data_IF_334804000494
#
_entry.id   IF_334804000494
#
_cell.length_a   1.000
_cell.length_b   1.000
_cell.length_c   1.000
_cell.angle_alpha   90.00
_cell.angle_beta   90.00
_cell.angle_gamma   90.00
#
_symmetry.space_group_name_H-M   'P 1'
#
loop_
_entity.id
_entity.type
_entity.pdbx_description
1 polymer ?
#
# COMPACT_ATOMS: atom_id res chain seq x y z
N UNK A 1 0.20 1.00 27.02
CA UNK A 1 -1.53 0.23 25.77
C UNK A 1 -0.35 1.10 25.06
N UNK A 2 -0.03 0.05 23.72
CA UNK A 2 0.32 0.95 22.66
C UNK A 2 -0.77 1.62 21.74
N UNK A 3 -0.75 2.30 21.83
CA UNK A 3 -1.83 3.27 21.06
C UNK A 3 -1.29 2.99 19.51
N UNK A 4 -2.37 2.00 18.91
CA UNK A 4 -2.27 1.98 17.32
C UNK A 4 -2.23 3.08 16.18
N UNK A 5 -1.40 3.45 16.36
CA UNK A 5 -1.18 4.76 15.14
C UNK A 5 -1.66 4.20 13.55
N UNK A 6 -2.82 4.87 13.50
CA UNK A 6 -3.21 5.06 12.17
C UNK A 6 -2.48 5.77 11.00
N UNK A 7 -1.60 4.98 10.35
CA UNK A 7 -0.62 5.92 9.21
C UNK A 7 -0.97 5.97 8.13
N UNK A 8 -1.08 6.80 7.44
CA UNK A 8 -1.48 7.21 6.67
C UNK A 8 -0.50 7.27 5.20
N UNK A 9 -0.24 6.68 4.08
CA UNK A 9 0.76 6.17 3.77
C UNK A 9 0.25 6.77 2.25
N UNK A 10 1.38 7.70 1.21
CA UNK A 10 0.42 8.50 0.43
C UNK A 10 0.98 6.87 -1.21
N UNK A 11 -0.33 6.94 -2.08
CA UNK A 11 0.24 5.70 -3.17
C UNK A 11 -0.22 6.62 -4.33
N UNK A 12 0.63 5.99 -5.60
CA UNK A 12 0.72 6.88 -6.58
C UNK A 12 -0.16 5.36 -7.32
N UNK A 13 -1.21 5.47 -7.72
CA UNK A 13 -2.35 4.92 -9.17
C UNK A 13 -2.06 4.77 -10.06
N UNK A 14 -1.62 4.44 -11.16
CA UNK A 14 -1.38 4.19 -12.88
C UNK A 14 -2.17 3.78 -13.46
N UNK A 15 -2.99 3.85 -14.53
CA UNK A 15 -4.01 2.80 -15.17
C UNK A 15 -2.84 2.55 -16.65
N UNK A 16 -2.60 1.21 -16.84
CA UNK A 16 -1.30 0.55 -17.55
C UNK A 16 -2.83 0.00 -18.65
N UNK A 17 -2.24 0.03 -19.82
CA UNK A 17 -3.46 -0.58 -20.87
C UNK A 17 -4.26 -1.69 -20.52
N UNK A 18 -3.67 -2.83 -20.03
CA UNK A 18 -4.30 -3.33 -19.29
C UNK A 18 -4.65 -3.59 -17.51
N UNK A 19 -4.12 -2.88 -16.76
CA UNK A 19 -3.85 -3.16 -15.80
C UNK A 19 -3.76 -1.49 -15.01
N UNK A 20 -3.57 -1.99 -13.47
CA UNK A 20 -3.66 -0.92 -12.75
C UNK A 20 -2.35 -0.98 -11.65
N UNK A 21 -1.18 -0.29 -12.06
CA UNK A 21 0.19 -0.37 -11.11
C UNK A 21 -0.17 0.87 -10.14
N UNK A 22 -0.15 0.79 -8.73
CA UNK A 22 0.39 1.30 -7.58
C UNK A 22 1.60 1.02 -6.80
N UNK A 23 2.28 2.08 -6.81
CA UNK A 23 3.37 2.47 -6.17
C UNK A 23 3.57 3.26 -4.91
N UNK A 24 4.24 2.83 -3.66
CA UNK A 24 4.13 3.52 -2.33
C UNK A 24 5.66 4.08 -2.51
N UNK A 25 5.79 4.93 -2.60
CA UNK A 25 7.47 5.92 -2.63
C UNK A 25 7.70 5.52 -1.03
N UNK A 26 7.08 5.53 0.23
CA UNK A 26 7.98 5.85 1.79
C UNK A 26 8.23 4.30 1.59
N UNK A 27 8.21 3.21 1.08
CA UNK A 27 8.71 1.80 1.34
C UNK A 27 9.12 1.24 0.24
N UNK A 28 9.27 2.00 -0.98
CA UNK A 28 9.58 1.27 -2.04
C UNK A 28 8.76 0.18 -2.87
N UNK A 29 7.97 -0.19 -2.62
CA UNK A 29 6.87 -1.11 -2.58
C UNK A 29 5.94 -0.74 -4.08
N UNK A 30 5.88 -1.40 -4.88
CA UNK A 30 5.59 -2.05 -5.77
C UNK A 30 4.88 -2.99 -6.20
N UNK A 31 3.09 -2.63 -6.50
CA UNK A 31 2.27 -3.99 -7.17
C UNK A 31 1.66 -3.58 -8.30
N UNK A 32 0.67 -4.55 -8.82
CA UNK A 32 -0.36 -4.22 -9.93
C UNK A 32 -1.32 -5.47 -9.73
N UNK A 33 -2.60 -4.75 -10.28
CA UNK A 33 -3.62 -5.50 -10.08
C UNK A 33 -4.71 -5.69 -11.67
N UNK A 34 -5.98 -6.13 -11.68
CA UNK A 34 -6.34 -6.30 -12.90
C UNK A 34 -7.42 -4.82 -12.82
N UNK A 35 -7.91 -4.16 -11.68
CA UNK A 35 -8.25 -3.24 -11.08
C UNK A 35 -7.74 -2.01 -10.22
N UNK A 36 -8.29 -1.13 -10.25
CA UNK A 36 -7.09 -0.27 -8.85
C UNK A 36 -7.36 -0.72 -7.51
N UNK A 37 -8.50 -1.44 -6.68
CA UNK A 37 -8.61 -1.72 -6.14
C UNK A 37 -7.85 -2.83 -5.67
N UNK A 38 -7.61 -4.50 -6.98
CA UNK A 38 -6.74 -5.22 -6.44
C UNK A 38 -5.25 -4.45 -6.49
N UNK A 39 -4.74 -4.40 -7.49
CA UNK A 39 -3.66 -3.12 -6.91
C UNK A 39 -3.25 -2.70 -5.77
N UNK A 40 -4.24 -2.04 -4.72
CA UNK A 40 -3.91 -1.32 -3.56
C UNK A 40 -4.21 -2.62 -2.69
N UNK A 41 -5.24 -3.54 -2.56
CA UNK A 41 -5.10 -4.74 -2.13
C UNK A 41 -3.51 -6.04 -2.15
N UNK A 42 -3.13 -6.16 -3.66
CA UNK A 42 -1.61 -7.02 -3.62
C UNK A 42 -0.92 -5.82 -3.00
N UNK A 43 -0.59 -5.05 -3.10
CA UNK A 43 -0.32 -3.43 -2.23
C UNK A 43 0.21 -4.01 -1.10
N UNK A 44 -1.15 -3.54 -0.46
CA UNK A 44 -1.39 -4.46 1.59
C UNK A 44 -0.50 -5.36 1.70
N UNK A 45 -0.20 -6.67 1.02
CA UNK A 45 0.15 -7.49 0.99
C UNK A 45 1.68 -7.77 1.12
N UNK A 46 1.98 -6.76 0.11
CA UNK A 46 3.47 -6.77 -0.46
C UNK A 46 4.41 -5.44 0.93
N UNK A 47 3.50 -5.25 2.15
CA UNK A 47 3.96 -4.40 3.09
C UNK A 47 4.06 -5.73 4.18
N UNK A 48 3.42 -6.65 4.31
CA UNK A 48 3.51 -7.66 5.37
C UNK A 48 4.97 -8.03 5.85
N UNK A 49 6.12 -7.59 5.09
CA UNK A 49 7.68 -8.07 5.40
C UNK A 49 7.98 -6.82 6.23
N UNK A 50 7.36 -5.65 5.99
CA UNK A 50 7.66 -4.74 6.67
C UNK A 50 6.98 -4.63 8.31
N UNK A 51 5.55 -5.37 8.61
CA UNK A 51 5.09 -4.94 9.36
C UNK A 51 5.46 -6.38 10.48
N UNK A 52 5.93 -6.98 9.89
CA UNK A 52 6.78 -8.10 10.57
C UNK A 52 8.03 -7.75 11.76
N UNK A 53 8.71 -6.79 10.86
CA UNK A 53 10.05 -6.33 11.60
C UNK A 53 9.90 -4.94 12.88
N UNK A 54 8.51 -4.60 12.30
CA UNK A 54 8.98 -3.50 13.28
C UNK A 54 7.85 -3.61 14.39
N UNK A 55 7.01 -4.73 14.49
CA UNK A 55 6.72 -5.32 15.49
C UNK A 55 4.61 -4.01 15.50
N UNK A 56 4.78 -3.59 14.59
CA UNK A 56 3.64 -2.42 13.99
C UNK A 56 2.72 -2.99 13.28
N UNK A 57 1.50 -2.95 14.31
CA UNK A 57 0.11 -3.54 13.99
C UNK A 57 -0.63 -1.71 13.45
N UNK A 58 0.40 -1.11 12.53
CA UNK A 58 -0.24 -0.17 12.30
C UNK A 58 -1.30 0.05 11.21
N UNK A 59 -2.47 0.48 11.28
CA UNK A 59 -3.30 0.45 10.44
C UNK A 59 -3.37 1.32 9.38
N UNK A 60 -2.71 0.95 8.20
CA UNK A 60 -2.28 1.82 7.16
C UNK A 60 -3.17 2.54 5.98
N UNK A 61 -3.81 3.81 5.94
CA UNK A 61 -5.00 4.25 5.00
C UNK A 61 -4.01 4.57 3.87
N UNK A 62 -4.91 4.03 2.95
CA UNK A 62 -4.16 4.47 1.39
C UNK A 62 -4.82 5.44 1.47
N UNK A 63 -3.94 6.67 0.56
CA UNK A 63 -4.68 7.77 0.06
C UNK A 63 -4.31 7.83 -1.53
N UNK A 64 -5.01 7.62 -2.49
CA UNK A 64 -4.70 7.70 -3.80
C UNK A 64 -4.78 9.15 -4.15
N UNK A 65 -3.75 9.59 -5.41
CA UNK A 65 -3.33 10.48 -5.63
C UNK A 65 -3.55 9.80 -7.61
N UNK A 66 -3.93 10.95 -8.17
CA UNK A 66 -3.98 10.74 -9.82
C UNK A 66 -2.97 10.44 -10.21
#
# INVERSE_FOLDING_TARGET
MADNQKMNVPVFITKEENSFVVFCPSFHVLNQGSTAKVAIYNLKEGFEPYFLEENLKKVYNFINFN
#
